data_IF_289918582350
#
_entry.id   IF_289918582350
#
_cell.length_a   1.000
_cell.length_b   1.000
_cell.length_c   1.000
_cell.angle_alpha   90.00
_cell.angle_beta   90.00
_cell.angle_gamma   90.00
#
_symmetry.space_group_name_H-M   'P 1'
#
loop_
_entity.id
_entity.type
_entity.pdbx_description
1 polymer ?
#
# COMPACT_ATOMS: atom_id res chain seq x y z
N UNK A 1 9.56 31.16 -37.47
CA UNK A 1 8.17 30.89 -36.25
C UNK A 1 8.21 29.31 -35.97
N UNK A 2 9.04 29.19 -34.71
CA UNK A 2 9.09 27.74 -33.90
C UNK A 2 7.52 27.45 -33.30
N UNK A 3 7.28 26.31 -33.93
CA UNK A 3 5.44 26.15 -32.79
C UNK A 3 6.16 25.37 -31.77
N UNK A 4 6.10 26.36 -30.47
CA UNK A 4 6.31 25.22 -28.96
C UNK A 4 5.14 24.10 -29.03
N UNK A 5 5.87 22.90 -29.09
CA UNK A 5 5.32 21.68 -28.52
C UNK A 5 4.80 21.70 -27.28
N UNK A 6 3.74 21.56 -27.37
CA UNK A 6 2.97 21.36 -25.46
C UNK A 6 3.69 20.10 -25.26
N UNK A 7 4.63 19.83 -24.22
CA UNK A 7 4.88 18.75 -23.40
C UNK A 7 3.96 17.75 -23.57
N UNK A 8 3.65 16.70 -24.00
CA UNK A 8 3.18 15.78 -23.65
C UNK A 8 3.12 15.66 -21.49
N UNK A 9 2.54 15.93 -21.09
CA UNK A 9 2.80 15.66 -19.52
C UNK A 9 1.99 14.17 -18.98
N UNK A 10 2.89 13.02 -19.32
CA UNK A 10 1.86 12.15 -18.79
C UNK A 10 1.49 12.07 -17.73
N UNK A 11 -0.24 11.85 -17.60
CA UNK A 11 -0.96 11.48 -15.73
C UNK A 11 -0.18 10.86 -14.92
N UNK A 12 0.52 11.68 -13.79
CA UNK A 12 0.82 10.48 -12.85
C UNK A 12 0.17 9.57 -12.73
N UNK A 13 1.29 8.50 -11.74
CA UNK A 13 0.26 7.19 -11.49
C UNK A 13 -0.50 7.40 -10.39
N UNK A 14 -1.53 6.28 -10.46
CA UNK A 14 -2.67 6.38 -9.63
C UNK A 14 -1.87 5.41 -8.46
N UNK A 15 -2.69 5.61 -7.40
CA UNK A 15 -2.14 4.95 -6.29
C UNK A 15 -3.35 4.69 -5.22
N UNK A 16 -3.63 3.17 -4.86
CA UNK A 16 -4.62 2.56 -4.13
C UNK A 16 -4.11 2.04 -2.84
N UNK A 17 -4.98 2.21 -1.65
CA UNK A 17 -5.13 1.97 -0.62
C UNK A 17 -6.04 0.84 -0.16
N UNK A 18 -5.76 -0.54 0.19
CA UNK A 18 -6.17 -1.50 0.11
C UNK A 18 -6.48 -2.06 1.68
N UNK A 19 -7.92 -2.38 2.07
CA UNK A 19 -7.78 -3.06 3.34
C UNK A 19 -7.08 -4.57 3.23
N UNK A 20 -6.18 -4.61 4.37
CA UNK A 20 -5.51 -6.38 4.47
C UNK A 20 -5.58 -6.59 5.84
N UNK A 21 -5.77 -7.90 5.71
CA UNK A 21 -5.72 -8.86 6.98
C UNK A 21 -4.83 -9.49 7.51
N UNK A 22 -4.02 -9.98 6.66
CA UNK A 22 -2.96 -10.76 6.64
C UNK A 22 -1.34 -9.88 6.44
N UNK A 23 0.01 -10.72 7.24
CA UNK A 23 0.94 -9.37 6.83
C UNK A 23 1.34 -10.48 5.59
N UNK A 24 2.81 -9.25 4.96
CA UNK A 24 3.12 -10.08 4.53
C UNK A 24 4.57 -11.43 4.84
N UNK A 25 5.01 -10.75 5.64
CA UNK A 25 5.78 -11.37 6.40
C UNK A 25 5.09 -12.76 6.47
N UNK A 26 3.67 -13.27 7.41
CA UNK A 26 3.35 -14.08 7.09
C UNK A 26 2.86 -15.44 6.02
N UNK A 27 2.95 -14.45 4.81
CA UNK A 27 2.58 -15.07 3.63
C UNK A 27 3.75 -15.31 2.61
N UNK A 28 4.81 -15.08 2.79
CA UNK A 28 5.59 -15.15 1.91
C UNK A 28 6.28 -16.71 1.90
N UNK A 29 6.65 -17.10 2.86
CA UNK A 29 6.91 -18.40 3.21
C UNK A 29 6.09 -19.89 2.22
N UNK A 30 4.49 -19.56 2.67
CA UNK A 30 3.32 -20.28 1.89
C UNK A 30 3.23 -20.07 0.69
N UNK A 31 3.51 -18.53 0.28
CA UNK A 31 3.68 -18.03 -1.36
C UNK A 31 5.42 -19.25 -1.99
N UNK A 32 5.56 -19.08 -1.64
CA UNK A 32 6.59 -19.41 -1.97
C UNK A 32 6.86 -20.86 -2.02
N UNK A 33 6.20 -21.68 -1.19
CA UNK A 33 6.26 -23.23 -1.15
C UNK A 33 4.81 -23.76 -2.84
N UNK A 34 3.54 -22.52 -2.85
CA UNK A 34 3.08 -22.59 -3.90
C UNK A 34 3.05 -22.30 -5.01
N UNK A 35 4.42 -21.89 -4.95
CA UNK A 35 4.96 -21.74 -6.53
C UNK A 35 5.58 -23.13 -6.63
N UNK A 36 6.12 -23.99 -5.95
CA UNK A 36 6.27 -25.50 -5.99
C UNK A 36 5.43 -26.42 -5.74
N UNK A 37 3.88 -25.75 -6.03
CA UNK A 37 2.84 -27.14 -5.81
C UNK A 37 2.56 -27.68 -4.73
N UNK A 38 3.28 -26.65 -3.80
CA UNK A 38 2.59 -27.11 -2.24
C UNK A 38 1.85 -26.02 -1.38
N UNK A 39 0.69 -26.29 -1.35
CA UNK A 39 -0.54 -25.26 -1.08
C UNK A 39 -1.08 -25.09 -0.03
N UNK A 40 -1.09 -26.04 0.84
CA UNK A 40 -1.34 -26.79 2.25
C UNK A 40 -1.06 -25.78 3.05
N UNK A 41 -0.10 -24.62 3.41
CA UNK A 41 -0.11 -24.04 4.42
C UNK A 41 -0.17 -22.48 3.78
N UNK A 42 -0.52 -22.36 2.21
CA UNK A 42 -1.58 -20.92 2.27
C UNK A 42 -2.77 -21.29 2.12
N UNK A 43 -3.31 -22.07 1.91
CA UNK A 43 -4.82 -22.67 1.84
C UNK A 43 -5.27 -22.12 3.38
N UNK A 44 -4.70 -23.18 4.49
CA UNK A 44 -4.64 -23.20 6.05
C UNK A 44 -4.54 -21.94 6.63
N UNK A 45 -4.01 -20.96 6.04
CA UNK A 45 -3.63 -19.36 6.50
C UNK A 45 -5.32 -18.37 6.07
N UNK A 46 -6.11 -18.75 4.77
CA UNK A 46 -6.57 -18.13 4.24
C UNK A 46 -8.14 -17.97 4.66
N UNK A 47 -8.31 -18.78 4.54
CA UNK A 47 -9.62 -19.99 5.47
C UNK A 47 -10.61 -19.81 3.68
N UNK A 48 -11.80 -20.20 3.68
CA UNK A 48 -12.56 -20.58 2.58
C UNK A 48 -13.07 -18.80 1.88
N UNK A 49 -12.36 -18.01 2.14
CA UNK A 49 -13.06 -16.75 2.02
C UNK A 49 -12.16 -16.35 1.03
N UNK A 50 -11.15 -16.10 0.46
CA UNK A 50 -10.03 -15.95 -0.59
C UNK A 50 -10.46 -15.97 -1.95
N UNK A 51 -10.17 -15.05 -2.57
CA UNK A 51 -10.29 -14.77 -4.15
C UNK A 51 -9.34 -15.28 -5.33
N UNK A 52 -8.70 -16.06 -4.02
CA UNK A 52 -7.80 -16.64 -5.08
C UNK A 52 -7.58 -17.64 -6.46
N UNK A 53 -7.01 -18.20 -7.29
CA UNK A 53 -7.87 -18.61 -8.43
C UNK A 53 -7.41 -19.97 -7.92
N UNK A 54 -8.22 -21.59 -9.00
CA UNK A 54 -7.90 -23.19 -8.25
C UNK A 54 -6.03 -23.31 -8.15
N UNK A 55 -6.29 -23.72 -6.73
CA UNK A 55 -4.40 -24.28 -6.70
C UNK A 55 -5.40 -25.98 -6.18
N UNK A 56 -3.73 -26.36 -7.69
CA UNK A 56 -4.28 -27.51 -7.21
C UNK A 56 -2.46 -28.54 -7.19
N UNK A 57 -2.88 -29.22 -5.83
CA UNK A 57 -1.72 -29.79 -4.99
C UNK A 57 -0.71 -30.48 -6.28
N UNK A 58 0.24 -30.37 -6.03
CA UNK A 58 1.65 -31.05 -6.93
C UNK A 58 1.56 -30.04 -8.79
N UNK A 59 0.76 -29.22 -8.58
CA UNK A 59 1.13 -28.24 -9.56
C UNK A 59 1.29 -26.65 -9.34
N UNK A 60 2.45 -25.77 -10.07
CA UNK A 60 2.73 -24.72 -9.49
C UNK A 60 1.77 -23.75 -9.85
N UNK A 61 1.55 -22.23 -8.66
CA UNK A 61 0.37 -21.67 -9.21
C UNK A 61 0.77 -20.80 -10.27
N UNK A 62 -1.00 -20.50 -10.95
CA UNK A 62 -1.20 -20.68 -12.07
C UNK A 62 -0.87 -18.45 -12.18
N UNK A 63 -0.84 -18.42 -11.16
CA UNK A 63 0.01 -16.84 -10.94
C UNK A 63 1.17 -16.44 -10.50
N UNK A 64 1.46 -15.06 -10.55
CA UNK A 64 2.73 -14.97 -10.18
C UNK A 64 2.69 -14.29 -8.28
N UNK A 65 3.59 -14.83 -7.70
CA UNK A 65 3.67 -13.83 -6.37
C UNK A 65 3.55 -12.65 -5.91
N UNK A 66 3.76 -12.08 -7.16
CA UNK A 66 2.81 -10.35 -6.17
C UNK A 66 1.29 -10.28 -6.24
N UNK A 67 0.84 -11.52 -7.38
CA UNK A 67 -0.09 -11.34 -7.45
C UNK A 67 -1.33 -12.29 -6.41
N UNK A 68 -0.52 -13.24 -6.15
CA UNK A 68 -1.05 -14.12 -4.74
C UNK A 68 -1.17 -13.48 -3.60
N UNK A 69 0.70 -12.98 -3.13
CA UNK A 69 0.70 -11.68 -2.15
C UNK A 69 -0.39 -10.94 -2.16
N UNK A 70 -1.27 -10.46 -3.27
CA UNK A 70 -1.81 -8.99 -3.11
C UNK A 70 -2.82 -9.86 -3.04
N UNK A 71 -3.66 -10.86 -3.17
CA UNK A 71 -4.89 -11.29 -3.43
C UNK A 71 -5.44 -12.14 -2.00
N UNK A 72 -4.20 -12.80 -1.23
CA UNK A 72 -4.31 -13.15 -0.11
C UNK A 72 -4.15 -12.67 1.25
N UNK A 73 -3.49 -10.87 0.65
CA UNK A 73 -3.63 -9.96 2.21
C UNK A 73 -4.86 -9.65 2.39
N UNK A 74 -5.35 -9.50 1.23
CA UNK A 74 -7.10 -8.39 1.27
C UNK A 74 -7.87 -9.18 2.32
N UNK A 75 -8.80 -7.83 2.79
CA UNK A 75 -9.52 -8.03 4.09
C UNK A 75 -10.95 -8.36 3.56
N UNK A 76 -10.82 -9.62 2.77
CA UNK A 76 -12.56 -10.15 2.24
C UNK A 76 -13.52 -10.69 3.19
N UNK A 77 -14.54 -10.26 2.23
CA UNK A 77 -15.92 -9.91 3.20
C UNK A 77 -16.37 -11.40 3.62
N UNK A 78 -17.30 -11.66 4.53
CA UNK A 78 -17.12 -13.04 5.27
C UNK A 78 -17.90 -13.74 4.31
N UNK A 79 -18.58 -13.09 2.80
CA UNK A 79 -19.59 -13.61 2.20
C UNK A 79 -19.17 -14.00 0.71
N UNK A 80 -17.53 -14.22 1.07
CA UNK A 80 -16.73 -14.44 -0.16
C UNK A 80 -16.49 -12.91 -1.38
N UNK A 81 -17.01 -11.47 -0.51
CA UNK A 81 -17.53 -10.98 -1.15
C UNK A 81 -16.09 -9.82 -1.37
N UNK A 82 -15.78 -9.01 -2.33
CA UNK A 82 -14.95 -7.55 -2.64
C UNK A 82 -14.39 -7.30 -1.25
N UNK A 83 -13.08 -6.54 -1.19
CA UNK A 83 -12.88 -5.96 0.59
C UNK A 83 -13.78 -4.90 0.18
N UNK A 84 -14.41 -4.07 0.91
CA UNK A 84 -14.73 -2.76 1.40
C UNK A 84 -13.48 -1.58 0.86
N UNK A 85 -14.00 -0.39 0.36
CA UNK A 85 -13.31 0.16 0.16
C UNK A 85 -12.76 1.02 1.82
N UNK A 86 -11.53 1.68 1.77
CA UNK A 86 -11.35 2.38 2.92
C UNK A 86 -11.98 3.73 3.02
N UNK A 87 -12.03 4.29 1.68
CA UNK A 87 -12.66 5.93 1.23
C UNK A 87 -13.69 6.40 1.25
N UNK A 88 -13.93 7.38 0.71
CA UNK A 88 -15.21 7.52 -0.21
C UNK A 88 -14.50 8.53 -1.38
N UNK A 89 -15.03 8.53 -2.79
CA UNK A 89 -13.97 8.39 -4.23
C UNK A 89 -13.43 9.99 -3.97
N UNK A 90 -13.77 10.73 -3.02
CA UNK A 90 -12.60 12.09 -3.18
C UNK A 90 -11.59 11.83 -2.28
N UNK A 91 -11.55 11.25 -1.21
CA UNK A 91 -9.94 11.23 -0.75
C UNK A 91 -9.31 10.11 -1.61
N UNK A 92 -10.06 9.34 -2.42
CA UNK A 92 -9.05 8.18 -3.17
C UNK A 92 -8.41 9.33 -4.57
N UNK A 93 -9.59 10.29 -4.81
CA UNK A 93 -8.54 10.85 -5.93
C UNK A 93 -7.36 11.73 -5.57
N UNK A 94 -7.95 12.42 -4.46
CA UNK A 94 -6.24 13.53 -3.54
C UNK A 94 -5.33 12.43 -3.48
N UNK A 95 -5.48 11.35 -3.33
CA UNK A 95 -4.27 11.02 -2.22
C UNK A 95 -3.69 10.18 -3.41
N UNK A 96 -4.57 8.97 -4.46
CA UNK A 96 -4.18 8.38 -5.48
C UNK A 96 -3.68 9.16 -6.52
N UNK A 97 -3.69 10.40 -6.74
CA UNK A 97 -3.06 11.56 -7.86
C UNK A 97 -2.53 12.92 -6.75
N UNK A 98 -1.63 12.60 -6.12
CA UNK A 98 -1.06 13.83 -5.60
C UNK A 98 -0.32 14.37 -6.51
N UNK A 99 -0.70 15.68 -6.32
CA UNK A 99 -0.11 16.44 -7.00
C UNK A 99 1.62 16.99 -7.10
N UNK A 100 2.17 15.64 -7.08
CA UNK A 100 3.44 15.62 -7.08
C UNK A 100 3.95 14.47 -8.71
N UNK A 101 5.54 15.05 -8.84
CA UNK A 101 5.74 14.17 -10.20
C UNK A 101 5.50 13.15 -10.13
N UNK A 102 5.29 12.11 -9.54
CA UNK A 102 5.35 10.49 -9.61
C UNK A 102 3.79 9.80 -9.21
N UNK A 103 2.93 11.37 -8.61
CA UNK A 103 1.71 10.95 -8.17
C UNK A 103 1.83 10.33 -7.06
N UNK A 104 2.79 10.14 -5.70
CA UNK A 104 2.67 9.29 -5.02
C UNK A 104 2.66 10.70 -3.99
N UNK A 105 1.38 10.38 -2.34
CA UNK A 105 1.63 11.15 -1.81
C UNK A 105 2.16 10.41 -0.51
N UNK A 106 2.45 9.18 -0.04
CA UNK A 106 3.57 9.37 0.77
C UNK A 106 4.96 9.59 0.66
N UNK A 107 5.47 9.11 -0.60
CA UNK A 107 6.87 10.16 -1.01
C UNK A 107 6.94 11.47 -0.84
N UNK A 108 6.21 11.92 -1.11
CA UNK A 108 6.13 13.38 -1.04
C UNK A 108 6.23 13.88 0.59
N UNK A 109 5.30 13.00 1.69
CA UNK A 109 5.38 13.10 3.23
C UNK A 109 6.46 12.67 3.44
N UNK A 110 7.08 12.11 2.71
CA UNK A 110 8.64 11.10 3.24
C UNK A 110 9.66 12.66 2.82
N UNK A 111 9.68 12.97 1.87
CA UNK A 111 10.28 13.94 1.36
C UNK A 111 10.26 15.28 2.43
N UNK A 112 8.49 15.89 2.74
CA UNK A 112 8.89 17.30 3.00
C UNK A 112 8.15 17.50 4.21
N UNK A 113 8.45 16.36 5.03
CA UNK A 113 8.27 16.54 6.34
C UNK A 113 9.57 16.22 7.07
N UNK A 114 9.87 16.98 8.34
CA UNK A 114 10.92 16.51 9.23
C UNK A 114 10.79 15.85 9.68
N UNK A 115 11.79 14.94 9.93
CA UNK A 115 11.90 13.33 10.87
C UNK A 115 11.70 13.58 12.24
N UNK A 116 10.83 14.47 12.72
CA UNK A 116 9.90 14.16 14.19
C UNK A 116 10.73 14.42 15.31
N UNK A 117 10.23 14.35 16.39
CA UNK A 117 11.22 14.59 17.62
C UNK A 117 11.78 12.98 17.33
N UNK A 118 12.65 13.15 19.18
CA UNK A 118 13.25 11.85 19.27
C UNK A 118 12.26 10.86 19.74
N UNK A 119 12.05 9.24 18.91
CA UNK A 119 10.99 8.77 19.58
C UNK A 119 10.09 8.99 18.38
N UNK A 120 9.92 9.52 17.29
CA UNK A 120 8.55 9.43 16.30
C UNK A 120 8.28 8.69 14.93
N UNK A 121 7.71 7.70 15.39
CA UNK A 121 7.89 6.46 14.36
C UNK A 121 7.19 7.41 12.99
N UNK A 122 6.72 8.39 12.77
CA UNK A 122 6.25 9.14 11.54
C UNK A 122 6.81 8.58 10.35
N UNK A 123 8.32 8.30 10.18
CA UNK A 123 8.62 8.65 9.26
C UNK A 123 9.14 6.95 8.84
N UNK A 124 9.38 6.32 9.88
CA UNK A 124 9.39 4.87 9.65
C UNK A 124 8.41 3.99 8.98
N UNK A 125 7.07 4.72 9.69
CA UNK A 125 5.52 3.80 9.53
C UNK A 125 5.06 4.03 8.03
N UNK A 126 5.64 5.86 7.45
CA UNK A 126 5.87 6.02 6.12
C UNK A 126 6.72 5.74 5.30
N UNK A 127 7.57 5.12 5.83
CA UNK A 127 8.89 4.30 4.81
C UNK A 127 8.09 2.74 4.88
N UNK A 128 7.52 2.41 5.75
CA UNK A 128 6.64 0.98 5.37
C UNK A 128 5.80 1.01 4.56
N UNK A 129 4.94 1.99 5.01
CA UNK A 129 3.70 2.00 3.77
C UNK A 129 3.96 2.46 2.43
N UNK A 130 4.80 3.15 2.06
CA UNK A 130 5.88 3.55 0.94
C UNK A 130 6.25 2.39 -0.34
N UNK A 131 7.46 1.65 0.82
CA UNK A 131 7.87 1.00 -0.14
C UNK A 131 8.72 -0.74 0.91
N UNK A 132 8.07 -0.58 2.09
CA UNK A 132 7.99 -1.57 2.95
C UNK A 132 7.70 -3.46 1.87
N UNK A 133 7.24 -3.38 0.98
CA UNK A 133 7.14 -4.38 -0.50
C UNK A 133 8.43 -4.85 -1.04
N UNK A 134 9.45 -3.84 -1.40
CA UNK A 134 10.30 -3.70 -2.04
C UNK A 134 11.55 -4.70 -1.23
N UNK A 135 12.47 -5.12 -2.55
CA UNK A 135 12.89 -6.31 -1.85
C UNK A 135 14.50 -6.00 -1.59
N UNK A 136 14.49 -5.13 -1.13
CA UNK A 136 15.33 -4.57 0.06
C UNK A 136 14.84 -4.52 1.66
N UNK A 137 13.60 -4.27 1.88
CA UNK A 137 13.23 -4.33 2.86
C UNK A 137 12.09 -6.04 3.05
N UNK A 138 11.77 -6.29 2.14
CA UNK A 138 11.32 -7.73 2.35
C UNK A 138 12.38 -9.14 2.71
N UNK A 139 13.24 -8.79 1.73
CA UNK A 139 14.57 -9.60 1.40
C UNK A 139 14.12 -11.16 0.49
N UNK A 140 12.97 -10.86 -0.54
CA UNK A 140 12.53 -11.46 -1.26
C UNK A 140 11.86 -11.33 -2.54
N UNK A 141 12.39 -11.75 -3.35
CA UNK A 141 12.34 -11.03 -5.17
C UNK A 141 10.27 -11.77 -5.19
N UNK A 142 10.44 -10.76 -6.34
CA UNK A 142 9.17 -11.52 -7.23
C UNK A 142 7.46 -10.71 -6.44
N UNK A 143 7.88 -10.24 -5.35
CA UNK A 143 6.54 -9.82 -4.59
C UNK A 143 6.47 -8.42 -4.82
N UNK A 144 7.43 -7.75 -5.06
CA UNK A 144 6.80 -5.89 -6.00
C UNK A 144 6.47 -5.81 -6.82
N UNK A 145 6.49 -6.61 -7.98
CA UNK A 145 5.75 -6.58 -9.43
C UNK A 145 4.91 -7.58 -9.56
N UNK A 146 4.43 -7.43 -10.21
CA UNK A 146 3.82 -8.79 -10.72
C UNK A 146 3.04 -8.58 -12.15
N UNK A 147 2.64 -9.61 -12.43
CA UNK A 147 1.32 -9.79 -13.93
C UNK A 147 0.44 -8.82 -13.81
N UNK A 148 -0.50 -8.38 -14.92
CA UNK A 148 -1.31 -7.61 -14.77
C UNK A 148 -1.17 -6.18 -14.35
N UNK A 149 0.10 -5.81 -14.57
CA UNK A 149 0.62 -4.03 -14.28
C UNK A 149 0.12 -3.62 -13.21
N UNK A 150 0.24 -4.85 -11.78
CA UNK A 150 0.00 -4.71 -10.16
C UNK A 150 1.50 -4.42 -9.70
N UNK A 151 1.71 -3.22 -8.88
CA UNK A 151 2.95 -2.99 -8.11
C UNK A 151 2.24 -2.70 -6.69
N UNK A 152 3.19 -3.56 -6.06
CA UNK A 152 2.87 -3.69 -4.61
C UNK A 152 3.99 -2.88 -3.61
N UNK A 153 3.96 -1.18 -3.33
CA UNK A 153 4.96 -0.63 -3.12
C UNK A 153 5.18 -0.93 -1.56
N UNK A 154 3.76 -0.63 -0.47
CA UNK A 154 4.26 -1.21 1.22
C UNK A 154 3.13 -1.17 1.99
N UNK A 155 2.81 -1.40 2.90
CA UNK A 155 1.94 -1.83 3.86
C UNK A 155 1.95 -1.46 5.68
N UNK A 156 1.03 -1.24 6.17
CA UNK A 156 1.02 -1.55 7.29
C UNK A 156 0.16 -2.34 8.35
N UNK A 157 0.38 -3.38 9.22
CA UNK A 157 -0.95 -3.74 10.26
C UNK A 157 -1.56 -3.25 10.99
N UNK A 158 -2.71 -3.24 11.26
CA UNK A 158 -3.73 -2.90 12.15
C UNK A 158 -3.03 -2.14 13.42
N UNK A 159 -1.76 -2.44 14.06
CA UNK A 159 -1.06 -1.50 15.03
C UNK A 159 -0.10 -0.41 14.75
N UNK A 160 0.54 -0.82 13.50
CA UNK A 160 0.75 0.25 12.79
C UNK A 160 0.07 1.20 12.05
N UNK A 161 -1.18 1.11 12.03
CA UNK A 161 -2.15 1.78 11.04
C UNK A 161 -2.50 3.03 12.56
N UNK A 162 -3.13 1.91 13.48
CA UNK A 162 -3.24 2.91 14.84
C UNK A 162 -2.40 4.16 15.34
N UNK A 163 -0.99 3.71 15.18
CA UNK A 163 -0.10 4.61 15.47
C UNK A 163 0.53 5.72 14.42
N UNK A 164 0.65 5.13 13.11
CA UNK A 164 0.32 6.28 11.99
C UNK A 164 -0.71 7.62 12.54
N UNK A 165 -1.89 6.83 12.73
CA UNK A 165 -2.47 7.58 12.98
C UNK A 165 -2.77 8.51 14.00
N UNK A 166 -1.86 8.15 15.24
CA UNK A 166 -1.86 9.10 16.17
C UNK A 166 -0.73 9.89 15.53
N UNK A 167 0.19 9.47 15.21
CA UNK A 167 1.49 10.86 14.92
C UNK A 167 1.44 11.61 14.33
N UNK A 168 0.14 11.11 13.19
CA UNK A 168 -0.40 12.23 12.50
C UNK A 168 -1.60 13.44 13.07
N UNK A 169 -1.77 12.82 13.80
CA UNK A 169 -2.82 14.03 14.37
C UNK A 169 -2.64 14.27 15.80
N UNK A 170 -1.46 13.80 16.15
CA UNK A 170 -1.02 14.83 17.18
C UNK A 170 -0.01 16.35 17.05
N UNK A 171 0.10 16.09 15.34
CA UNK A 171 0.65 17.20 14.61
C UNK A 171 1.54 17.40 15.22
N UNK A 172 2.81 17.16 15.52
CA UNK A 172 4.59 17.66 16.09
C UNK A 172 5.02 17.10 14.97
N UNK A 173 4.57 17.22 13.95
CA UNK A 173 5.52 16.87 12.36
C UNK A 173 5.83 18.45 11.74
N UNK A 174 6.97 18.66 11.13
CA UNK A 174 7.31 20.25 10.89
C UNK A 174 7.08 19.45 9.31
N UNK A 175 7.17 20.25 8.64
CA UNK A 175 7.06 21.48 7.05
C UNK A 175 8.22 21.53 6.72
N UNK A 176 9.17 21.29 6.22
CA UNK A 176 10.23 21.35 5.49
C UNK A 176 10.30 22.86 4.83
N UNK A 177 10.85 23.81 4.84
CA UNK A 177 10.84 25.20 4.46
C UNK A 177 10.95 25.28 2.76
N UNK A 178 11.39 24.18 2.05
CA UNK A 178 11.33 24.06 0.56
C UNK A 178 10.23 23.34 -0.03
N UNK A 179 9.16 23.43 0.99
CA UNK A 179 8.10 22.15 0.76
C UNK A 179 7.30 23.01 -0.87
N UNK A 180 7.23 22.60 -2.32
CA UNK A 180 6.82 23.09 -3.49
C UNK A 180 5.66 23.48 -3.31
N UNK A 181 4.86 22.59 -2.54
CA UNK A 181 2.92 23.04 -2.88
C UNK A 181 2.58 23.68 -1.24
N UNK A 182 2.14 24.79 -1.77
CA UNK A 182 1.27 25.68 -0.38
C UNK A 182 0.30 24.84 0.29
N UNK A 183 1.02 23.92 1.50
CA UNK A 183 -0.01 23.26 2.23
C UNK A 183 -0.09 21.78 1.78
N UNK A 184 1.06 21.05 1.05
CA UNK A 184 0.79 19.72 0.46
C UNK A 184 0.80 18.90 1.46
N UNK A 185 1.62 19.07 2.31
CA UNK A 185 1.66 18.45 3.45
C UNK A 185 0.24 18.15 4.30
N UNK A 186 0.17 18.79 5.11
CA UNK A 186 -1.40 18.97 5.59
C UNK A 186 -2.44 18.75 4.67
N UNK A 187 -2.68 18.31 3.55
CA UNK A 187 -3.76 17.87 2.72
C UNK A 187 -3.46 16.60 2.28
N UNK A 188 -1.90 15.97 1.96
CA UNK A 188 -1.97 14.86 1.98
C UNK A 188 -2.16 14.04 3.71
N UNK A 189 -1.73 14.28 4.85
CA UNK A 189 -1.87 14.22 5.58
C UNK A 189 -3.21 13.95 6.02
N UNK A 190 -4.05 15.29 5.63
CA UNK A 190 -5.52 14.99 6.25
C UNK A 190 -6.34 13.84 5.55
N UNK A 191 -5.91 13.77 4.14
CA UNK A 191 -6.66 12.63 3.15
C UNK A 191 -5.89 10.89 3.82
N UNK A 192 -4.72 11.20 4.04
CA UNK A 192 -4.48 9.86 4.60
C UNK A 192 -4.63 9.21 5.57
N UNK A 193 -5.43 10.42 6.63
CA UNK A 193 -6.20 10.06 7.96
C UNK A 193 -7.22 9.43 7.71
N UNK A 194 -7.81 9.36 6.51
CA UNK A 194 -9.39 9.43 6.15
C UNK A 194 -8.99 7.49 5.95
N UNK A 195 -8.43 7.36 5.51
CA UNK A 195 -7.79 6.11 5.24
C UNK A 195 -7.71 5.16 6.51
N UNK A 196 -6.88 5.68 7.40
CA UNK A 196 -6.27 5.33 8.31
C UNK A 196 -6.75 5.18 9.50
N UNK A 197 -8.52 6.16 9.83
CA UNK A 197 -9.49 6.42 10.22
C UNK A 197 -10.46 4.91 10.49
N UNK A 198 -10.56 4.77 8.68
CA UNK A 198 -11.32 3.72 8.33
C UNK A 198 -10.81 2.11 8.62
N UNK A 199 -9.42 1.73 8.32
CA UNK A 199 -8.23 0.86 8.99
C UNK A 199 -9.01 0.36 10.37
N UNK A 200 -8.70 1.92 11.02
CA UNK A 200 -8.36 1.38 12.80
C UNK A 200 -9.70 1.03 13.14
N UNK A 201 -10.92 1.80 12.74
CA UNK A 201 -12.74 0.90 12.90
C UNK A 201 -12.76 -0.12 12.90
N UNK A 202 -12.44 -0.76 11.11
CA UNK A 202 -12.26 -1.96 10.83
C UNK A 202 -11.52 -2.51 11.62
N UNK A 203 -10.22 -2.10 12.76
CA UNK A 203 -9.10 -3.50 12.76
C UNK A 203 -8.49 -4.11 11.59
N UNK A 204 -8.04 -3.55 10.58
CA UNK A 204 -7.14 -4.09 9.50
C UNK A 204 -6.14 -2.68 9.10
N UNK A 205 -5.26 -3.61 8.57
CA UNK A 205 -3.96 -3.02 7.64
C UNK A 205 -4.64 -1.88 6.63
N UNK A 206 -3.48 -1.76 5.70
CA UNK A 206 -3.68 -0.71 4.62
C UNK A 206 -2.30 -1.54 3.94
N UNK A 207 -2.72 -1.58 3.06
CA UNK A 207 -1.42 -1.76 1.35
C UNK A 207 -1.60 -0.95 0.32
N UNK A 208 -0.33 0.06 0.23
CA UNK A 208 -0.33 0.47 -0.79
C UNK A 208 0.05 0.06 -2.30
N UNK A 209 -0.46 0.34 -3.34
CA UNK A 209 -0.11 -0.06 -4.55
C UNK A 209 0.07 1.16 -5.53
N UNK A 210 0.48 1.08 -7.08
CA UNK A 210 1.07 1.58 -7.78
C UNK A 210 0.23 1.06 -9.07
N UNK A 211 -0.47 1.85 -9.71
CA UNK A 211 -1.06 1.39 -11.08
C UNK A 211 -0.27 1.90 -12.48
N UNK A 212 0.16 0.65 -12.93
CA UNK A 212 1.04 1.25 -14.28
C UNK A 212 -0.02 1.30 -15.81
#
# INVERSE_FOLDING_TARGET
MERIMGSYIRPSSFHTFDPIKLSPDSLVGPINASMEGKHENLLDLLEDNSGLPELKEGEQSPVDKATLLFISMLDWQNDGGAPRALDRGHSRERLGRFPSNDGNAVEYLLEFTGEGEEGSSLHSLLKKLGRGIGEDILGHNGFGEGSMGIELLGWLDSADVNELRKEIARGRWTVKSDEPLDGGVQDAFRHLLVFLRSASRRKCGILMRRHS
#
